data_IF_323691994933
#
_entry.id   IF_323691994933
#
_cell.length_a   1.000
_cell.length_b   1.000
_cell.length_c   1.000
_cell.angle_alpha   90.00
_cell.angle_beta   90.00
_cell.angle_gamma   90.00
#
_symmetry.space_group_name_H-M   'P 1'
#
loop_
_entity.id
_entity.type
_entity.pdbx_description
1 polymer ?
#
# COMPACT_ATOMS: atom_id res chain seq x y z
N UNK A 1 13.82 -9.31 1.96
CA UNK A 1 13.78 -8.56 0.97
C UNK A 1 13.13 -9.29 -0.02
N UNK A 2 12.11 -8.86 -0.85
CA UNK A 2 11.48 -10.08 -1.37
C UNK A 2 12.21 -9.20 -3.01
N UNK A 3 13.23 -10.05 -3.37
CA UNK A 3 14.37 -9.48 -4.89
C UNK A 3 14.30 -10.76 -6.04
N UNK A 4 14.18 -11.03 -6.99
CA UNK A 4 14.30 -11.95 -7.88
C UNK A 4 14.92 -11.31 -9.15
N UNK A 5 15.79 -11.88 -9.81
CA UNK A 5 16.31 -11.23 -10.74
C UNK A 5 15.36 -11.95 -11.85
N UNK A 6 14.87 -11.41 -13.42
CA UNK A 6 14.71 -11.93 -14.41
C UNK A 6 14.88 -11.68 -15.62
N UNK A 7 15.20 -13.10 -16.14
CA UNK A 7 16.29 -12.70 -17.29
C UNK A 7 14.74 -12.95 -18.78
N UNK A 8 14.78 -11.46 -19.52
CA UNK A 8 14.19 -11.51 -20.55
C UNK A 8 14.46 -11.98 -21.57
N UNK A 9 13.27 -12.45 -22.65
CA UNK A 9 14.11 -13.03 -23.77
C UNK A 9 15.12 -12.26 -24.74
N UNK A 10 15.70 -11.07 -24.61
CA UNK A 10 16.70 -10.65 -25.34
C UNK A 10 18.45 -10.78 -24.78
N UNK A 11 17.60 -11.94 -23.71
CA UNK A 11 18.79 -12.40 -22.74
C UNK A 11 19.35 -10.55 -21.43
N UNK A 12 18.47 -10.05 -21.23
CA UNK A 12 18.78 -8.72 -20.43
C UNK A 12 18.68 -8.93 -18.99
N UNK A 13 18.70 -9.15 -18.05
CA UNK A 13 18.39 -9.10 -16.51
C UNK A 13 17.87 -7.76 -16.28
N UNK A 14 16.86 -8.52 -15.68
CA UNK A 14 15.93 -6.76 -15.08
C UNK A 14 15.92 -7.21 -13.78
N UNK A 15 16.51 -6.27 -12.84
CA UNK A 15 16.30 -6.30 -11.31
C UNK A 15 15.20 -6.02 -10.51
N UNK A 16 14.22 -7.19 -10.12
CA UNK A 16 12.91 -6.91 -9.62
C UNK A 16 12.79 -7.03 -8.70
N UNK A 17 11.99 -6.29 -7.40
CA UNK A 17 11.20 -6.08 -5.77
C UNK A 17 10.37 -5.78 -5.69
N UNK A 18 9.67 -6.65 -4.09
CA UNK A 18 8.56 -6.03 -4.06
C UNK A 18 8.22 -5.57 -3.16
N UNK A 19 7.60 -4.69 -2.27
CA UNK A 19 7.24 -4.22 -1.10
C UNK A 19 6.07 -4.76 -0.77
N UNK A 20 6.08 -5.11 0.44
CA UNK A 20 4.51 -6.06 1.13
C UNK A 20 4.14 -5.37 2.56
N UNK A 21 2.71 -4.56 2.08
CA UNK A 21 2.00 -4.04 3.19
C UNK A 21 1.22 -5.29 3.94
N UNK A 22 1.45 -5.35 5.53
CA UNK A 22 0.17 -6.44 6.18
C UNK A 22 -0.29 -6.15 7.17
N UNK A 23 -1.69 -6.70 7.34
CA UNK A 23 -2.43 -6.06 8.27
C UNK A 23 -2.98 -7.60 9.03
N UNK A 24 -3.55 -6.86 9.94
CA UNK A 24 -4.28 -8.02 10.30
C UNK A 24 -5.44 -8.10 11.44
N UNK A 25 -6.44 -8.45 11.53
CA UNK A 25 -7.82 -8.24 12.84
C UNK A 25 -7.13 -7.28 13.78
N UNK A 26 -6.31 -7.99 15.00
CA UNK A 26 -5.69 -7.61 15.89
C UNK A 26 -4.99 -6.22 16.04
N UNK A 27 -4.40 -5.76 14.57
CA UNK A 27 -3.58 -4.74 14.05
C UNK A 27 -4.90 -3.67 13.81
N UNK A 28 -5.63 -3.77 13.36
CA UNK A 28 -6.76 -3.24 12.73
C UNK A 28 -7.81 -2.83 13.48
N UNK A 29 -8.56 -3.75 14.60
CA UNK A 29 -9.22 -3.70 15.43
C UNK A 29 -10.33 -3.60 14.39
N UNK A 30 -10.55 -4.59 13.51
CA UNK A 30 -11.85 -4.96 12.36
C UNK A 30 -11.74 -6.69 11.70
N UNK A 31 -12.55 -7.16 11.87
CA UNK A 31 -12.64 -8.17 10.83
C UNK A 31 -12.78 -8.00 9.46
N UNK A 32 -13.38 -6.88 9.14
CA UNK A 32 -13.90 -6.36 7.38
C UNK A 32 -13.04 -6.40 6.86
N UNK A 33 -12.98 -6.88 6.09
CA UNK A 33 -11.79 -7.57 4.49
C UNK A 33 -11.85 -6.28 3.50
N UNK A 34 -12.77 -4.98 3.41
CA UNK A 34 -12.31 -4.49 2.98
C UNK A 34 -11.71 -3.18 3.80
N UNK A 35 -11.94 -3.42 5.12
CA UNK A 35 -10.61 -2.57 6.20
C UNK A 35 -9.55 -3.15 6.10
N UNK A 36 -9.34 -4.21 6.17
CA UNK A 36 -8.11 -4.64 6.38
C UNK A 36 -7.39 -4.30 5.11
N UNK A 37 -7.72 -4.55 3.67
CA UNK A 37 -7.14 -4.09 2.42
C UNK A 37 -6.50 -2.57 2.29
N UNK A 38 -7.77 -2.11 2.73
CA UNK A 38 -7.07 -0.62 3.15
C UNK A 38 -5.76 -0.34 4.14
N UNK A 39 -5.99 -1.25 4.83
CA UNK A 39 -4.63 -0.65 5.94
C UNK A 39 -3.59 -1.21 5.64
N UNK A 40 -3.54 -2.14 4.43
CA UNK A 40 -2.17 -3.08 3.86
C UNK A 40 -1.88 -2.24 3.03
N UNK A 41 -2.88 -1.42 2.48
CA UNK A 41 -2.42 -0.56 1.33
C UNK A 41 -1.51 0.45 1.65
N UNK A 42 -2.08 0.86 2.54
CA UNK A 42 -1.78 2.16 3.78
C UNK A 42 -0.20 1.60 4.03
N UNK A 43 0.25 0.25 4.67
CA UNK A 43 0.94 0.26 5.15
C UNK A 43 2.33 -0.09 4.07
N UNK A 44 2.01 -0.55 2.70
CA UNK A 44 2.54 -0.74 2.00
C UNK A 44 3.16 0.50 1.66
N UNK A 45 2.15 1.36 1.35
CA UNK A 45 2.84 2.88 0.45
C UNK A 45 3.85 3.55 1.49
N UNK A 46 3.61 3.54 3.25
CA UNK A 46 4.51 3.91 4.30
C UNK A 46 5.89 2.81 4.19
N UNK A 47 5.83 1.47 3.81
CA UNK A 47 7.13 1.15 4.13
C UNK A 47 7.96 0.55 2.44
N UNK A 48 7.28 1.51 1.42
CA UNK A 48 7.46 1.24 -0.03
C UNK A 48 8.97 1.50 0.07
N UNK A 49 9.75 2.55 0.41
CA UNK A 49 11.23 3.03 0.69
C UNK A 49 11.90 2.14 1.71
N UNK A 50 10.96 1.33 2.60
CA UNK A 50 11.96 0.90 3.79
C UNK A 50 12.58 -0.46 3.66
N UNK A 51 12.64 -1.01 2.36
CA UNK A 51 13.44 -2.42 1.95
C UNK A 51 12.90 -3.55 2.94
N UNK A 52 11.80 -3.00 4.07
CA UNK A 52 11.12 -4.51 4.94
C UNK A 52 10.04 -4.31 4.65
N UNK A 53 9.14 -5.61 5.11
CA UNK A 53 7.62 -5.57 4.80
C UNK A 53 7.38 -4.29 5.84
N UNK A 54 6.59 -4.16 5.88
CA UNK A 54 5.33 -2.81 6.53
C UNK A 54 4.39 -3.18 7.11
N UNK A 55 4.29 -3.12 8.29
CA UNK A 55 2.95 -3.88 8.99
C UNK A 55 1.83 -2.65 9.62
N UNK A 56 1.21 -3.08 9.32
CA UNK A 56 -0.43 -1.67 9.89
C UNK A 56 -0.30 -1.63 11.18
N UNK A 57 0.20 -0.46 11.61
CA UNK A 57 -0.38 0.28 12.77
C UNK A 57 -1.69 0.95 12.99
N UNK A 58 -1.78 1.54 14.00
CA UNK A 58 -2.80 2.60 14.36
C UNK A 58 -3.17 3.66 13.42
N UNK A 59 -2.16 4.00 13.23
CA UNK A 59 -1.91 5.00 12.35
C UNK A 59 -2.61 4.74 11.16
N UNK A 60 -2.32 3.82 10.14
CA UNK A 60 -2.92 3.58 9.31
C UNK A 60 -4.17 3.13 8.99
N UNK A 61 -4.54 2.79 9.74
CA UNK A 61 -6.29 2.88 10.27
C UNK A 61 -7.32 4.08 10.09
N UNK A 62 -6.49 5.23 10.23
CA UNK A 62 -7.30 6.60 10.60
C UNK A 62 -6.85 7.11 9.11
N UNK A 63 -6.16 6.96 8.53
CA UNK A 63 -5.95 7.72 6.97
C UNK A 63 -7.16 8.04 6.22
N UNK A 64 -7.93 9.23 6.05
CA UNK A 64 -9.54 8.90 5.39
C UNK A 64 -9.58 8.74 4.21
N UNK A 65 -10.84 8.17 3.49
CA UNK A 65 -10.84 8.02 2.07
C UNK A 65 -11.09 9.39 1.50
N UNK A 66 -11.05 9.98 0.34
CA UNK A 66 -11.68 10.70 -0.78
C UNK A 66 -12.22 10.12 -2.00
N UNK A 67 -13.63 10.39 -1.93
CA UNK A 67 -13.86 9.15 -3.16
C UNK A 67 -13.17 8.08 -3.57
N UNK A 68 -13.16 7.05 -2.54
CA UNK A 68 -12.93 5.96 -2.50
C UNK A 68 -11.17 5.76 -2.87
N UNK A 69 -10.37 6.97 -2.29
CA UNK A 69 -9.11 6.88 -3.04
C UNK A 69 -8.43 7.52 -1.53
N UNK A 70 -7.70 6.81 -0.97
CA UNK A 70 -6.57 7.09 0.48
C UNK A 70 -6.16 8.79 0.23
N UNK A 71 -6.62 9.79 1.49
CA UNK A 71 -6.09 10.84 1.19
C UNK A 71 -4.87 10.84 1.08
N UNK A 72 -3.97 11.89 0.21
CA UNK A 72 -2.74 12.11 -0.01
C UNK A 72 -2.16 11.56 -1.15
N UNK A 73 -3.13 10.82 -1.85
CA UNK A 73 -2.59 9.84 -3.11
C UNK A 73 -2.56 11.49 -4.31
N UNK A 74 -2.06 11.54 -5.54
CA UNK A 74 -2.24 12.05 -6.75
C UNK A 74 -3.50 12.29 -7.14
N UNK A 75 -4.43 13.15 -7.10
CA UNK A 75 -5.75 13.34 -7.34
C UNK A 75 -6.75 13.62 -6.39
N UNK A 76 -6.61 13.26 -5.00
CA UNK A 76 -6.90 13.44 -3.56
C UNK A 76 -6.74 14.94 -3.12
N UNK A 77 -5.94 15.48 -3.45
CA UNK A 77 -5.78 17.37 -2.74
C UNK A 77 -6.37 18.16 -3.30
N UNK A 78 -7.10 18.03 -4.06
CA UNK A 78 -8.76 18.72 -4.94
C UNK A 78 -9.97 17.95 -5.05
N UNK A 79 -10.88 18.92 -4.44
CA UNK A 79 -12.04 18.59 -4.83
C UNK A 79 -12.69 18.63 -5.80
N UNK A 80 -12.61 18.26 -6.83
CA UNK A 80 -13.36 17.92 -8.29
C UNK A 80 -14.77 18.62 -8.08
N UNK A 81 -14.96 19.63 -8.38
CA UNK A 81 -16.37 20.10 -8.43
C UNK A 81 -16.82 19.35 -10.10
N UNK A 82 -18.02 18.66 -9.27
CA UNK A 82 -18.85 17.83 -10.84
C UNK A 82 -19.21 19.02 -10.81
N UNK A 83 -18.99 19.38 -12.20
CA UNK A 83 -19.63 20.38 -13.13
C UNK A 83 -20.92 19.74 -13.83
#
# INVERSE_FOLDING_TARGET
MLHTPVILDDGRTVDVAASVGVATPASVGSHELAVLQRAADAALYDGKHSVRAAFTTAQHVTVPSITGRRAGRPGTAVWGQVA
#
